data_IF_432060331754
#
_entry.id   IF_432060331754
#
_cell.length_a   1.000
_cell.length_b   1.000
_cell.length_c   1.000
_cell.angle_alpha   90.00
_cell.angle_beta   90.00
_cell.angle_gamma   90.00
#
_symmetry.space_group_name_H-M   'P 1'
#
loop_
_entity.id
_entity.type
_entity.pdbx_description
1 polymer ?
#
# COMPACT_ATOMS: atom_id res chain seq x y z
N UNK A 1 0.13 10.99 -25.95
CA UNK A 1 1.19 11.26 -24.54
C UNK A 1 1.81 10.65 -24.37
N UNK A 2 3.22 11.40 -24.22
CA UNK A 2 4.74 10.99 -24.36
C UNK A 2 4.83 10.11 -22.78
N UNK A 3 6.48 9.44 -22.91
CA UNK A 3 6.24 8.54 -21.61
C UNK A 3 6.90 9.79 -20.73
N UNK A 4 6.80 10.20 -19.39
CA UNK A 4 7.55 11.21 -18.71
C UNK A 4 8.68 10.56 -17.46
N UNK A 5 9.40 11.27 -16.93
CA UNK A 5 10.13 11.30 -15.64
C UNK A 5 9.34 10.87 -14.45
N UNK A 6 9.18 10.45 -14.02
CA UNK A 6 8.92 9.97 -12.66
C UNK A 6 7.39 9.40 -12.64
N UNK A 7 7.02 8.32 -14.23
CA UNK A 7 5.45 7.80 -14.29
C UNK A 7 5.67 6.51 -13.97
N UNK A 8 5.09 5.90 -13.02
CA UNK A 8 4.95 4.38 -12.90
C UNK A 8 4.60 3.71 -14.00
N UNK A 9 4.93 2.64 -14.65
CA UNK A 9 5.06 1.88 -15.93
C UNK A 9 5.08 0.46 -15.55
N UNK A 10 4.50 -0.45 -16.91
CA UNK A 10 4.55 -1.74 -16.76
C UNK A 10 5.44 -2.42 -17.62
N UNK A 11 6.34 -3.26 -17.64
CA UNK A 11 7.37 -3.75 -18.63
C UNK A 11 7.58 -5.35 -18.55
N UNK A 12 6.93 -5.81 -18.69
CA UNK A 12 6.97 -7.01 -19.17
C UNK A 12 5.68 -7.92 -17.91
N UNK A 13 5.17 -7.04 -17.20
CA UNK A 13 4.71 -7.55 -15.77
C UNK A 13 5.00 -7.30 -14.41
N UNK A 14 6.21 -6.33 -14.46
CA UNK A 14 7.02 -5.65 -13.60
C UNK A 14 7.07 -4.26 -14.15
N UNK A 15 6.77 -3.70 -12.33
CA UNK A 15 6.55 -2.56 -12.35
C UNK A 15 8.31 -1.96 -11.90
N UNK A 16 7.61 -0.70 -12.58
CA UNK A 16 8.75 0.22 -12.54
C UNK A 16 8.69 2.16 -12.63
N UNK A 17 9.43 2.78 -12.16
CA UNK A 17 9.56 4.24 -12.28
C UNK A 17 10.30 4.19 -13.39
N UNK A 18 9.91 5.16 -14.52
CA UNK A 18 11.01 5.92 -15.24
C UNK A 18 11.51 6.71 -14.58
N UNK A 19 13.47 6.64 -14.66
CA UNK A 19 14.09 7.68 -14.33
C UNK A 19 14.71 8.94 -15.58
N UNK A 20 14.67 8.18 -16.85
CA UNK A 20 15.41 8.36 -18.14
C UNK A 20 14.15 8.56 -19.10
N UNK A 21 14.50 9.51 -20.09
CA UNK A 21 13.72 9.37 -21.23
C UNK A 21 14.86 10.44 -22.48
N UNK A 22 15.34 9.43 -23.46
CA UNK A 22 16.27 10.16 -24.55
C UNK A 22 17.25 8.84 -25.30
N UNK A 23 17.68 9.64 -25.80
CA UNK A 23 19.42 8.87 -26.71
C UNK A 23 20.21 7.78 -25.68
N UNK A 24 20.41 6.79 -26.31
CA UNK A 24 21.74 6.41 -25.35
C UNK A 24 22.70 6.15 -25.93
N UNK A 25 24.04 6.30 -25.91
CA UNK A 25 25.01 6.08 -25.86
C UNK A 25 25.33 4.83 -27.40
N UNK A 26 25.65 4.76 -28.25
CA UNK A 26 25.68 3.43 -29.16
C UNK A 26 24.62 2.74 -29.38
N UNK A 27 23.35 3.28 -28.88
CA UNK A 27 21.96 2.62 -29.23
C UNK A 27 20.75 3.77 -29.94
N UNK A 28 20.81 3.36 -31.16
CA UNK A 28 19.61 4.33 -32.06
C UNK A 28 18.42 4.43 -31.34
N UNK A 29 17.54 5.42 -31.41
CA UNK A 29 16.14 5.30 -30.99
C UNK A 29 16.07 5.92 -29.36
N UNK A 30 15.04 6.07 -29.00
CA UNK A 30 14.68 7.41 -27.71
C UNK A 30 14.24 5.71 -26.82
N UNK A 31 15.23 5.54 -25.45
CA UNK A 31 15.39 4.89 -24.80
C UNK A 31 14.41 5.36 -23.20
N UNK A 32 13.99 4.11 -21.68
CA UNK A 32 13.62 4.50 -21.07
C UNK A 32 14.72 4.20 -20.16
N UNK A 33 15.28 5.09 -19.75
CA UNK A 33 15.89 4.54 -17.98
C UNK A 33 14.34 4.21 -17.00
N UNK A 34 14.94 3.20 -16.36
CA UNK A 34 13.64 2.71 -15.11
C UNK A 34 14.77 2.09 -14.44
N UNK A 35 13.76 2.46 -12.75
CA UNK A 35 14.12 2.25 -11.89
C UNK A 35 13.09 0.80 -11.02
N UNK A 36 13.48 -0.20 -11.00
CA UNK A 36 12.65 -1.52 -10.96
C UNK A 36 12.31 -1.45 -9.51
N UNK A 37 11.15 -1.84 -9.22
CA UNK A 37 10.18 -1.55 -7.68
C UNK A 37 11.11 -3.19 -7.26
N UNK A 38 11.41 -4.41 -7.96
CA UNK A 38 12.25 -5.33 -7.14
C UNK A 38 13.53 -4.72 -7.70
N UNK A 39 14.42 -4.47 -6.86
CA UNK A 39 15.95 -4.09 -7.42
C UNK A 39 16.64 -5.67 -7.83
N UNK A 40 16.31 -6.65 -7.96
CA UNK A 40 16.63 -8.02 -8.49
C UNK A 40 16.67 -7.86 -9.93
N UNK A 41 15.89 -7.05 -10.81
CA UNK A 41 15.55 -6.97 -11.72
C UNK A 41 16.18 -6.23 -12.50
N UNK A 42 17.20 -5.20 -11.86
CA UNK A 42 18.27 -4.40 -12.90
C UNK A 42 19.21 -4.69 -12.91
N UNK A 43 20.37 -4.13 -13.79
CA UNK A 43 21.38 -4.32 -14.69
C UNK A 43 22.55 -2.97 -14.26
N UNK A 44 21.78 -2.32 -13.53
CA UNK A 44 23.04 -0.92 -13.49
C UNK A 44 22.24 0.01 -12.83
N UNK A 45 22.54 1.19 -12.41
CA UNK A 45 22.13 1.88 -11.49
C UNK A 45 22.18 3.20 -12.48
N UNK A 46 22.37 3.15 -13.78
CA UNK A 46 22.06 4.46 -14.76
C UNK A 46 23.20 4.37 -15.67
N UNK A 47 24.02 4.07 -14.83
CA UNK A 47 25.87 4.40 -15.52
C UNK A 47 26.14 3.29 -16.46
N UNK A 48 25.81 3.38 -17.73
CA UNK A 48 26.48 2.38 -19.07
C UNK A 48 27.29 3.64 -20.00
N UNK A 49 28.33 2.47 -20.38
CA UNK A 49 29.78 2.71 -20.72
C UNK A 49 29.85 3.69 -20.79
N UNK A 50 30.30 4.38 -19.05
CA UNK A 50 30.82 5.73 -18.64
C UNK A 50 30.26 6.97 -18.61
N UNK A 51 28.67 6.58 -19.46
CA UNK A 51 27.89 7.71 -19.55
C UNK A 51 27.32 7.43 -18.17
N UNK A 52 27.01 8.60 -17.35
CA UNK A 52 25.72 8.30 -16.01
C UNK A 52 24.03 9.36 -16.98
N UNK A 53 23.32 8.33 -16.86
CA UNK A 53 22.25 8.71 -17.80
C UNK A 53 20.57 9.19 -16.33
N UNK A 54 20.56 8.29 -15.81
CA UNK A 54 20.28 8.52 -13.92
C UNK A 54 20.75 7.64 -13.13
N UNK A 55 19.72 8.10 -12.06
CA UNK A 55 20.53 7.31 -10.54
C UNK A 55 19.55 6.73 -10.05
N UNK A 56 19.87 5.36 -9.42
CA UNK A 56 19.03 4.27 -9.09
C UNK A 56 18.90 4.38 -6.85
N UNK A 57 18.24 3.81 -6.51
CA UNK A 57 18.61 3.94 -4.82
C UNK A 57 19.30 2.17 -4.99
N UNK A 58 19.43 1.62 -5.54
CA UNK A 58 20.28 0.41 -5.43
C UNK A 58 21.06 0.40 -6.52
N UNK A 59 22.93 -0.22 -6.84
CA UNK A 59 23.32 0.11 -7.80
C UNK A 59 23.50 -0.84 -8.65
N UNK A 60 22.29 -1.89 -8.71
CA UNK A 60 21.65 -2.52 -9.87
C UNK A 60 20.29 -2.72 -10.25
N UNK A 61 19.54 -2.03 -9.47
CA UNK A 61 17.98 -1.26 -9.38
C UNK A 61 17.41 -0.75 -10.45
N UNK A 62 18.42 -0.29 -11.74
CA UNK A 62 17.94 0.38 -13.04
C UNK A 62 18.17 -0.63 -14.29
N UNK A 63 17.54 -0.31 -15.33
CA UNK A 63 17.88 -0.25 -16.40
C UNK A 63 17.21 0.53 -17.82
N UNK A 64 18.02 0.34 -18.67
CA UNK A 64 17.53 0.66 -20.15
C UNK A 64 16.71 0.15 -21.19
N UNK A 65 15.46 0.65 -21.04
CA UNK A 65 15.04 -0.53 -21.87
C UNK A 65 14.32 0.46 -23.34
N UNK A 66 13.96 -0.33 -24.21
CA UNK A 66 13.07 0.32 -25.36
C UNK A 66 11.84 0.93 -25.05
N UNK A 67 11.80 2.32 -25.59
CA UNK A 67 10.41 3.03 -24.63
C UNK A 67 9.30 2.33 -25.53
N UNK A 68 9.61 1.62 -26.71
CA UNK A 68 8.29 0.77 -26.80
C UNK A 68 7.90 -0.72 -26.19
N UNK A 69 8.48 -0.93 -25.63
CA UNK A 69 8.42 -2.02 -24.49
C UNK A 69 7.91 -1.38 -22.75
N UNK A 70 7.33 0.00 -22.88
CA UNK A 70 6.81 0.52 -21.82
C UNK A 70 5.59 0.48 -21.38
N UNK A 71 4.47 0.03 -20.80
CA UNK A 71 3.26 0.55 -20.73
C UNK A 71 2.84 1.66 -19.47
N UNK A 72 2.36 2.19 -19.87
CA UNK A 72 1.97 3.55 -18.83
C UNK A 72 0.26 2.84 -17.98
N UNK A 73 0.20 1.75 -18.54
CA UNK A 73 -1.43 1.02 -17.55
C UNK A 73 -2.44 1.86 -18.28
N UNK A 74 -3.76 1.72 -17.56
CA UNK A 74 -4.82 1.94 -18.28
C UNK A 74 -5.61 2.82 -17.18
N UNK A 75 -6.37 3.39 -17.24
CA UNK A 75 -7.43 3.66 -16.77
C UNK A 75 -8.41 2.52 -15.77
N UNK A 76 -8.91 3.05 -14.60
CA UNK A 76 -9.61 1.98 -13.68
C UNK A 76 -10.97 1.40 -14.63
N UNK A 77 -11.70 1.78 -15.26
CA UNK A 77 -13.00 1.58 -15.93
C UNK A 77 -12.43 0.24 -17.14
N UNK A 78 -11.41 0.67 -17.98
CA UNK A 78 -10.80 0.12 -18.77
C UNK A 78 -10.34 -1.36 -18.11
N UNK A 79 -9.35 -1.46 -17.08
CA UNK A 79 -9.32 -2.48 -15.87
C UNK A 79 -9.95 -3.28 -15.76
N UNK A 80 -11.71 -2.94 -15.43
CA UNK A 80 -12.70 -3.26 -14.79
C UNK A 80 -13.52 -3.85 -16.00
N UNK A 81 -13.58 -3.55 -17.27
CA UNK A 81 -13.98 -4.38 -18.70
C UNK A 81 -12.91 -5.23 -19.30
N UNK A 82 -11.87 -4.92 -19.19
CA UNK A 82 -11.05 -6.23 -19.21
C UNK A 82 -11.15 -7.64 -18.20
N UNK A 83 -11.24 -6.99 -17.16
CA UNK A 83 -11.18 -8.23 -16.19
C UNK A 83 -12.56 -8.61 -16.35
N UNK A 84 -13.74 -8.02 -16.12
CA UNK A 84 -14.68 -8.20 -15.93
C UNK A 84 -16.13 -8.81 -17.10
N UNK A 85 -15.56 -7.94 -18.09
CA UNK A 85 -16.32 -8.37 -19.03
C UNK A 85 -16.30 -9.18 -20.31
N UNK A 86 -14.77 -9.45 -20.37
CA UNK A 86 -14.20 -10.34 -21.21
C UNK A 86 -14.25 -12.02 -21.21
N UNK A 87 -15.09 -13.01 -21.87
CA UNK A 87 -15.68 -13.97 -21.61
C UNK A 87 -14.52 -15.34 -21.45
N UNK A 88 -13.08 -14.71 -21.23
CA UNK A 88 -11.60 -15.31 -21.40
C UNK A 88 -10.96 -15.10 -20.27
N UNK A 89 -11.34 -14.59 -18.80
CA UNK A 89 -11.31 -14.42 -17.75
C UNK A 89 -11.71 -15.75 -17.14
N UNK A 90 -10.59 -16.39 -16.84
CA UNK A 90 -10.29 -17.64 -15.94
C UNK A 90 -11.42 -18.18 -14.91
N UNK A 91 -11.96 -19.20 -15.14
CA UNK A 91 -12.74 -19.47 -14.24
C UNK A 91 -12.15 -19.76 -13.22
N UNK A 92 -11.01 -20.12 -13.09
CA UNK A 92 -9.83 -19.90 -11.84
C UNK A 92 -10.37 -18.58 -10.75
N UNK A 93 -10.76 -17.68 -11.40
CA UNK A 93 -10.86 -16.34 -10.25
C UNK A 93 -11.57 -16.76 -8.97
N UNK A 94 -11.43 -18.17 -8.53
CA UNK A 94 -12.23 -18.47 -7.25
C UNK A 94 -11.65 -17.23 -6.38
N UNK A 95 -12.91 -16.84 -5.92
CA UNK A 95 -13.16 -16.58 -4.49
C UNK A 95 -13.14 -17.28 -3.49
N UNK A 96 -11.81 -17.76 -3.05
CA UNK A 96 -11.77 -18.98 -1.83
C UNK A 96 -12.22 -17.92 -0.76
N UNK A 97 -13.02 -18.01 -0.17
CA UNK A 97 -13.37 -17.20 1.46
C UNK A 97 -14.40 -16.34 1.77
N UNK A 98 -15.13 -15.77 0.58
CA UNK A 98 -16.32 -15.32 0.97
C UNK A 98 -17.73 -15.23 -0.55
N UNK A 99 -18.97 -15.91 0.39
CA UNK A 99 -19.85 -16.55 -0.68
C UNK A 99 -19.95 -14.91 -1.82
N UNK A 100 -19.73 -15.72 -3.11
CA UNK A 100 -20.22 -15.23 -4.07
C UNK A 100 -20.50 -16.34 -5.23
N UNK A 101 -21.45 -17.41 -5.00
CA UNK A 101 -22.24 -18.26 -6.53
C UNK A 101 -23.53 -17.16 -6.92
N UNK A 102 -23.20 -16.81 -7.76
CA UNK A 102 -23.95 -16.51 -8.59
C UNK A 102 -23.73 -16.59 -10.31
N UNK A 103 -23.81 -17.76 -10.83
CA UNK A 103 -23.51 -18.16 -12.45
C UNK A 103 -24.92 -17.42 -12.78
N UNK A 104 -24.60 -16.60 -13.71
CA UNK A 104 -25.73 -16.46 -15.01
C UNK A 104 -25.37 -16.59 -16.36
N UNK A 105 -25.78 -17.17 -16.74
CA UNK A 105 -25.39 -17.54 -17.97
C UNK A 105 -25.29 -16.47 -19.49
N UNK A 106 -24.67 -16.55 -20.46
CA UNK A 106 -24.09 -16.12 -21.88
C UNK A 106 -25.31 -15.13 -21.89
N UNK A 107 -24.96 -14.13 -21.92
CA UNK A 107 -25.82 -12.39 -22.52
C UNK A 107 -24.69 -11.93 -23.64
N UNK A 108 -25.20 -11.11 -24.33
CA UNK A 108 -24.60 -10.49 -25.54
C UNK A 108 -23.80 -9.28 -24.59
N UNK A 109 -23.21 -8.74 -25.39
CA UNK A 109 -21.87 -7.78 -24.79
C UNK A 109 -22.22 -6.30 -24.59
N UNK A 110 -23.64 -6.32 -24.94
CA UNK A 110 -24.80 -4.90 -23.67
C UNK A 110 -24.91 -5.28 -22.51
N UNK A 111 -24.79 -6.07 -22.40
CA UNK A 111 -25.27 -6.74 -20.92
C UNK A 111 -24.58 -6.93 -19.74
N UNK A 112 -23.32 -7.09 -20.77
CA UNK A 112 -22.10 -7.73 -19.54
C UNK A 112 -21.59 -6.12 -19.23
N UNK A 113 -21.78 -4.92 -19.87
CA UNK A 113 -21.59 -3.76 -19.58
C UNK A 113 -22.28 -3.05 -18.33
N UNK A 114 -23.55 -3.68 -18.06
CA UNK A 114 -24.24 -2.99 -17.05
C UNK A 114 -23.85 -3.93 -15.90
N UNK A 115 -23.54 -4.87 -16.22
CA UNK A 115 -23.23 -6.07 -14.84
C UNK A 115 -21.86 -4.73 -14.05
N UNK A 116 -20.92 -4.49 -14.68
CA UNK A 116 -19.71 -4.83 -14.35
C UNK A 116 -20.03 -2.99 -13.14
N UNK A 117 -21.04 -2.73 -13.35
CA UNK A 117 -21.52 -1.25 -11.91
C UNK A 117 -22.27 -1.86 -10.91
N UNK A 118 -22.64 -3.35 -11.03
CA UNK A 118 -23.78 -3.97 -9.82
C UNK A 118 -22.67 -5.06 -9.34
N UNK A 119 -21.00 -4.96 -9.36
CA UNK A 119 -20.57 -5.79 -8.66
C UNK A 119 -20.04 -5.03 -7.38
N UNK A 120 -20.58 -5.99 -6.14
CA UNK A 120 -20.04 -5.41 -4.98
C UNK A 120 -18.27 -5.72 -4.43
N UNK A 121 -17.99 -6.25 -4.81
CA UNK A 121 -16.44 -6.77 -4.98
C UNK A 121 -15.61 -6.32 -6.45
N UNK A 122 -14.72 -5.68 -5.98
CA UNK A 122 -13.77 -5.45 -7.55
C UNK A 122 -12.41 -5.87 -7.13
N UNK A 123 -12.15 -6.74 -7.61
CA UNK A 123 -10.88 -6.96 -7.47
C UNK A 123 -9.62 -7.03 -8.66
N UNK A 124 -9.13 -6.25 -9.20
CA UNK A 124 -8.24 -5.79 -9.80
C UNK A 124 -6.75 -5.60 -9.94
N UNK A 125 -5.88 -6.54 -8.82
CA UNK A 125 -4.43 -7.42 -8.72
C UNK A 125 -4.05 -7.75 -10.23
N UNK A 126 -2.93 -6.70 -10.17
CA UNK A 126 -1.90 -5.93 -10.95
C UNK A 126 -2.01 -6.16 -12.56
N UNK A 127 -3.50 -5.53 -12.42
CA UNK A 127 -4.23 -5.18 -13.97
C UNK A 127 -3.79 -3.59 -14.75
N UNK A 128 -2.08 -3.49 -13.96
CA UNK A 128 -1.59 -2.29 -14.38
C UNK A 128 -3.01 -0.96 -14.53
N UNK A 129 -3.32 -0.25 -13.15
CA UNK A 129 -4.49 0.39 -13.21
C UNK A 129 -3.75 1.20 -12.61
N UNK A 130 -3.76 2.47 -13.94
CA UNK A 130 -2.46 4.41 -13.59
C UNK A 130 -3.23 5.16 -13.08
N UNK A 131 -4.63 4.98 -13.44
CA UNK A 131 -5.33 6.02 -12.86
C UNK A 131 -7.10 5.96 -12.51
N UNK A 132 -7.75 7.22 -12.76
CA UNK A 132 -9.34 7.12 -12.72
C UNK A 132 -9.83 6.95 -13.76
N UNK A 133 -11.22 6.65 -13.91
CA UNK A 133 -11.69 6.01 -15.06
C UNK A 133 -12.60 7.64 -15.45
N UNK A 134 -12.71 7.23 -16.82
CA UNK A 134 -12.96 8.58 -17.54
C UNK A 134 -14.26 9.05 -16.89
N UNK A 135 -14.51 10.56 -16.96
CA UNK A 135 -15.25 10.95 -16.46
C UNK A 135 -17.33 10.84 -16.93
N UNK A 136 -17.11 10.34 -18.29
CA UNK A 136 -18.41 9.99 -18.48
C UNK A 136 -18.47 8.59 -17.73
N UNK A 137 -17.53 7.77 -16.92
CA UNK A 137 -18.24 6.96 -16.13
C UNK A 137 -19.46 6.85 -15.15
N UNK A 138 -20.33 5.61 -15.11
CA UNK A 138 -21.25 6.02 -14.07
C UNK A 138 -20.77 5.64 -13.26
N UNK A 139 -21.58 5.51 -11.60
CA UNK A 139 -21.22 5.26 -10.65
C UNK A 139 -21.13 3.89 -9.94
N UNK A 140 -20.33 3.60 -9.29
CA UNK A 140 -20.15 2.00 -9.07
C UNK A 140 -21.35 1.97 -7.22
N UNK A 141 -21.94 1.73 -7.66
CA UNK A 141 -23.26 2.29 -6.63
C UNK A 141 -23.39 1.05 -5.62
N UNK A 142 -23.56 -0.10 -6.11
CA UNK A 142 -23.21 -1.48 -5.41
C UNK A 142 -21.60 -1.91 -4.78
N UNK A 143 -20.51 -1.16 -4.95
CA UNK A 143 -19.68 -1.67 -4.64
C UNK A 143 -19.10 -0.95 -3.32
N UNK A 144 -18.75 -2.18 -2.17
CA UNK A 144 -18.34 -1.92 -1.11
C UNK A 144 -16.97 -2.37 -0.96
N UNK A 145 -15.85 -3.07 -1.59
CA UNK A 145 -14.40 -3.31 -1.33
C UNK A 145 -14.19 -2.85 -2.84
N UNK A 146 -12.91 -2.54 -3.16
CA UNK A 146 -12.09 -2.31 -4.06
C UNK A 146 -10.55 -2.67 -4.05
N UNK A 147 -9.91 -3.47 -4.49
CA UNK A 147 -8.69 -4.06 -4.64
C UNK A 147 -7.95 -3.88 -5.83
N UNK A 148 -7.02 -2.66 -5.59
CA UNK A 148 -5.85 -2.12 -6.80
C UNK A 148 -4.56 -2.78 -6.01
N UNK A 149 -4.52 -4.07 -5.17
CA UNK A 149 -3.02 -4.82 -5.29
C UNK A 149 -1.95 -4.50 -6.25
N UNK A 150 -0.76 -3.92 -6.01
CA UNK A 150 -0.08 -4.12 -6.82
C UNK A 150 -0.18 -3.49 -8.47
N UNK A 151 -0.26 -2.37 -8.60
CA UNK A 151 -0.56 -2.04 -9.69
C UNK A 151 -0.07 -0.26 -9.84
N UNK A 152 0.07 0.83 -10.55
CA UNK A 152 1.00 1.81 -11.47
C UNK A 152 0.23 3.35 -10.89
N UNK A 153 -0.92 3.18 -9.69
CA UNK A 153 -1.19 4.52 -8.58
C UNK A 153 -0.12 4.85 -8.03
N UNK A 154 -0.04 6.08 -8.38
CA UNK A 154 0.93 6.67 -7.49
C UNK A 154 0.53 7.96 -6.45
N UNK A 155 -0.34 8.90 -7.18
CA UNK A 155 -0.89 10.34 -6.69
C UNK A 155 -2.07 9.42 -5.73
N UNK A 156 -2.23 10.44 -4.87
CA UNK A 156 -3.27 10.55 -3.79
C UNK A 156 -4.46 11.37 -4.34
N UNK A 157 -4.03 12.46 -5.21
CA UNK A 157 -5.06 12.61 -5.94
C UNK A 157 -6.04 11.78 -6.58
N UNK A 158 -5.60 10.96 -7.70
CA UNK A 158 -6.07 10.01 -8.23
C UNK A 158 -6.92 8.53 -7.52
N UNK A 159 -6.28 8.50 -6.36
CA UNK A 159 -7.11 7.51 -5.60
C UNK A 159 -8.47 9.06 -5.04
N UNK A 160 -7.86 9.92 -5.02
CA UNK A 160 -9.38 10.53 -4.55
C UNK A 160 -10.20 10.67 -5.65
N UNK A 161 -9.68 10.59 -6.55
CA UNK A 161 -11.20 10.94 -8.24
C UNK A 161 -11.94 9.67 -8.07
N UNK A 162 -10.70 8.42 -7.98
CA UNK A 162 -11.52 7.30 -7.75
C UNK A 162 -12.28 6.67 -7.20
N UNK A 163 -12.26 7.47 -5.61
CA UNK A 163 -13.19 7.04 -4.80
C UNK A 163 -14.25 8.08 -4.85
N UNK A 164 -14.30 8.97 -5.46
CA UNK A 164 -15.64 9.74 -5.42
C UNK A 164 -16.63 8.86 -6.43
N UNK A 165 -16.29 7.94 -7.48
CA UNK A 165 -17.28 6.73 -8.15
C UNK A 165 -17.54 5.67 -7.77
N UNK A 166 -17.31 5.94 -6.14
CA UNK A 166 -17.08 4.29 -5.41
C UNK A 166 -18.23 4.92 -3.89
N UNK A 167 -19.47 5.48 -4.12
CA UNK A 167 -20.04 6.14 -2.89
C UNK A 167 -20.56 5.40 -1.78
N UNK A 168 -20.27 4.41 -1.76
CA UNK A 168 -20.54 3.07 -0.72
C UNK A 168 -19.44 2.10 -0.48
N UNK A 169 -18.13 2.74 -0.90
CA UNK A 169 -17.05 1.63 -0.57
C UNK A 169 -16.77 1.96 0.68
N UNK A 170 -16.37 1.15 1.75
CA UNK A 170 -16.04 0.45 2.74
C UNK A 170 -14.34 0.26 3.08
N UNK A 171 -14.15 -0.68 2.17
CA UNK A 171 -12.30 -1.45 1.87
C UNK A 171 -11.81 -0.69 0.70
N UNK A 172 -10.26 -0.33 1.03
CA UNK A 172 -9.83 -0.26 -0.40
C UNK A 172 -8.36 -0.44 -0.17
N UNK A 173 -8.09 -1.67 -1.26
CA UNK A 173 -6.55 -2.08 -1.41
C UNK A 173 -5.70 -1.73 -1.90
N UNK A 174 -4.75 -1.19 -1.63
CA UNK A 174 -3.79 0.16 -2.26
C UNK A 174 -2.20 -0.65 -1.67
N UNK A 175 -2.33 -1.59 -1.47
CA UNK A 175 -0.76 -1.83 -1.05
C UNK A 175 -0.36 -2.30 -2.33
N UNK A 176 1.47 -2.60 -2.27
CA UNK A 176 2.13 -2.75 -3.19
C UNK A 176 2.09 -1.35 -4.34
N UNK A 177 1.74 -0.59 -4.08
CA UNK A 177 1.50 0.92 -5.25
C UNK A 177 2.60 1.79 -4.75
N UNK A 178 3.74 1.92 -5.41
CA UNK A 178 4.52 3.00 -4.65
C UNK A 178 4.21 4.57 -4.72
N UNK A 179 3.29 5.15 -3.72
CA UNK A 179 2.64 5.81 -3.66
C UNK A 179 3.75 7.20 -3.35
N UNK A 180 3.16 8.13 -3.95
CA UNK A 180 4.39 9.75 -3.74
C UNK A 180 3.76 10.52 -2.15
N UNK A 181 4.61 11.12 -1.57
CA UNK A 181 4.31 11.91 -0.47
C UNK A 181 3.25 12.61 -0.30
N UNK A 182 2.58 12.23 0.59
CA UNK A 182 0.90 12.91 0.65
C UNK A 182 1.23 14.31 1.37
N UNK A 183 1.09 15.45 0.61
CA UNK A 183 1.24 16.79 1.03
C UNK A 183 0.54 17.27 2.22
N UNK A 184 0.29 18.67 2.53
CA UNK A 184 -0.38 18.79 3.78
C UNK A 184 -2.10 19.15 3.14
N UNK A 185 -2.84 18.95 3.74
CA UNK A 185 -4.32 19.37 3.39
C UNK A 185 -5.16 19.01 4.03
N UNK A 186 -6.76 19.29 3.62
CA UNK A 186 -7.66 19.09 4.33
C UNK A 186 -8.48 17.97 3.79
N UNK A 187 -9.68 16.77 5.28
CA UNK A 187 -10.41 16.23 4.80
C UNK A 187 -11.20 15.93 3.63
N UNK A 188 -11.25 14.61 3.12
CA UNK A 188 -11.54 14.65 2.02
C UNK A 188 -13.17 14.54 2.41
N UNK A 189 -14.03 16.12 2.37
CA UNK A 189 -15.36 15.62 2.31
C UNK A 189 -16.60 14.86 1.04
N UNK A 190 -16.07 14.66 0.16
CA UNK A 190 -16.63 13.72 -1.03
C UNK A 190 -16.28 12.35 -0.98
N UNK A 191 -15.54 11.76 0.61
CA UNK A 191 -15.54 10.59 1.18
C UNK A 191 -15.55 9.92 1.66
N UNK A 192 -16.87 9.43 2.01
CA UNK A 192 -17.69 9.36 3.59
C UNK A 192 -17.86 8.00 4.11
N UNK A 193 -18.40 7.03 3.17
CA UNK A 193 -17.99 5.96 3.60
C UNK A 193 -17.23 4.89 3.55
N UNK A 194 -15.85 5.43 3.25
CA UNK A 194 -14.48 4.65 3.22
C UNK A 194 -14.00 4.42 5.09
N UNK A 195 -13.67 3.25 5.90
CA UNK A 195 -13.82 2.57 6.84
C UNK A 195 -12.02 1.32 7.07
N UNK A 196 -12.13 1.42 6.21
CA UNK A 196 -10.58 0.08 5.95
C UNK A 196 -9.75 0.12 5.04
N UNK A 197 -8.56 0.74 4.99
CA UNK A 197 -7.81 0.89 4.21
C UNK A 197 -6.18 0.31 4.61
N UNK A 198 -5.92 -0.50 3.48
CA UNK A 198 -4.74 -1.05 3.30
C UNK A 198 -3.67 -0.77 2.46
N UNK A 199 -2.66 0.21 3.28
CA UNK A 199 -1.26 0.53 2.28
C UNK A 199 -0.35 0.29 2.58
N UNK A 200 -0.11 -1.30 2.93
CA UNK A 200 1.02 -2.26 3.12
C UNK A 200 1.91 -1.85 1.54
N UNK A 201 3.15 -2.07 2.14
CA UNK A 201 4.09 -1.82 0.95
C UNK A 201 4.09 -0.74 -0.12
N UNK A 202 3.65 0.12 0.48
CA UNK A 202 3.54 1.35 -0.42
C UNK A 202 4.79 2.69 -0.37
N UNK A 203 5.77 2.40 0.52
CA UNK A 203 6.79 3.16 0.80
C UNK A 203 6.91 4.89 1.29
N UNK A 204 5.29 4.73 1.96
CA UNK A 204 5.32 5.89 2.74
C UNK A 204 5.94 6.12 4.21
N UNK A 205 6.18 7.96 3.93
CA UNK A 205 6.97 8.28 5.13
C UNK A 205 5.65 8.30 6.11
N UNK A 206 6.40 8.76 7.41
CA UNK A 206 5.44 9.17 9.06
C UNK A 206 4.90 10.44 8.55
N UNK A 207 5.25 11.10 8.21
CA UNK A 207 4.34 12.80 7.39
C UNK A 207 3.27 12.38 6.79
N UNK A 208 3.59 11.19 5.35
CA UNK A 208 2.09 10.88 4.64
C UNK A 208 1.32 9.90 5.39
N UNK A 209 1.56 9.04 6.14
CA UNK A 209 0.78 8.31 6.66
C UNK A 209 0.08 9.28 7.74
N UNK A 210 0.36 10.74 8.15
CA UNK A 210 -0.27 11.32 8.95
C UNK A 210 -1.01 12.65 8.17
N UNK A 211 -1.09 12.67 7.02
CA UNK A 211 -1.80 13.71 5.95
C UNK A 211 -3.01 12.53 5.71
N UNK A 212 -2.58 11.20 4.97
CA UNK A 212 -3.58 10.77 4.74
C UNK A 212 -4.18 9.96 5.89
N UNK A 213 -4.26 10.08 7.10
CA UNK A 213 -4.83 10.35 8.33
C UNK A 213 -6.08 11.38 8.65
N UNK A 214 -5.48 12.75 8.03
CA UNK A 214 -5.89 13.72 8.31
C UNK A 214 -6.97 13.80 6.72
N UNK A 215 -6.65 13.15 5.54
CA UNK A 215 -7.93 13.37 4.31
C UNK A 215 -8.96 12.64 4.58
N UNK A 216 -8.73 11.65 5.91
CA UNK A 216 -9.82 10.53 6.18
C UNK A 216 -9.94 10.50 7.27
N UNK A 217 -10.76 11.26 7.79
CA UNK A 217 -11.01 11.65 9.28
C UNK A 217 -12.06 10.34 9.91
N UNK A 218 -12.85 9.70 9.26
CA UNK A 218 -13.87 8.57 9.24
C UNK A 218 -13.08 7.01 9.22
N UNK A 219 -11.99 6.79 8.89
CA UNK A 219 -11.62 5.71 9.03
C UNK A 219 -11.05 4.80 10.27
N UNK A 220 -11.65 3.59 10.17
CA UNK A 220 -11.69 2.67 11.32
C UNK A 220 -10.56 2.05 11.38
N UNK A 221 -10.22 1.35 10.10
CA UNK A 221 -9.16 0.43 10.14
C UNK A 221 -7.91 0.86 9.05
N UNK A 222 -6.51 0.72 9.64
CA UNK A 222 -5.45 0.69 9.07
C UNK A 222 -4.53 -0.36 8.81
N UNK A 223 -3.83 -0.63 7.64
CA UNK A 223 -3.32 -1.86 7.61
C UNK A 223 -2.18 -0.78 6.78
N UNK A 224 -0.65 -0.81 7.57
CA UNK A 224 0.17 0.11 6.69
C UNK A 224 1.71 -0.84 7.17
N UNK A 225 1.83 -2.18 7.01
CA UNK A 225 3.14 -3.12 7.84
C UNK A 225 4.29 -2.67 6.38
N UNK A 226 5.28 -2.66 6.19
CA UNK A 226 6.25 -2.66 5.71
C UNK A 226 6.68 -1.35 4.40
N UNK A 227 6.38 -0.21 5.57
CA UNK A 227 6.65 1.28 5.05
C UNK A 227 7.84 2.10 5.78
N UNK A 228 7.81 2.98 5.40
CA UNK A 228 9.23 3.92 5.59
C UNK A 228 8.77 4.63 7.44
N UNK A 229 8.17 4.16 7.95
CA UNK A 229 7.69 4.85 9.28
C UNK A 229 8.70 5.04 10.00
N UNK A 230 9.33 6.31 10.26
CA UNK A 230 10.02 6.58 11.48
C UNK A 230 9.69 6.86 12.81
N UNK A 231 8.87 6.83 12.63
CA UNK A 231 8.05 7.95 13.71
C UNK A 231 6.49 7.39 13.12
N UNK A 232 5.58 7.47 14.26
CA UNK A 232 4.00 7.80 13.79
C UNK A 232 3.06 8.34 14.92
N UNK A 233 2.14 9.16 14.46
CA UNK A 233 1.39 9.58 14.80
C UNK A 233 0.17 10.06 14.66
N UNK A 234 -0.87 9.59 14.99
CA UNK A 234 -2.62 9.65 14.79
C UNK A 234 -2.44 11.09 14.93
N UNK A 235 -3.49 11.74 13.90
CA UNK A 235 -4.08 12.96 13.92
C UNK A 235 -5.59 13.05 14.76
N UNK A 236 -5.30 14.18 15.94
CA UNK A 236 -7.15 14.34 16.52
C UNK A 236 -7.86 13.96 16.05
N UNK A 237 -8.05 14.92 14.66
CA UNK A 237 -9.32 14.81 13.03
C UNK A 237 -9.08 13.07 13.40
N UNK A 238 -8.23 12.29 13.35
CA UNK A 238 -8.47 10.53 13.38
C UNK A 238 -8.83 10.15 14.36
N UNK A 239 -9.79 10.21 15.23
CA UNK A 239 -10.22 9.58 16.39
C UNK A 239 -11.13 8.30 16.63
N UNK A 240 -11.65 8.21 14.86
CA UNK A 240 -12.54 7.22 14.53
C UNK A 240 -11.47 5.91 14.72
N UNK A 241 -10.58 5.71 14.38
CA UNK A 241 -9.43 4.72 14.31
C UNK A 241 -9.46 3.57 15.41
N UNK A 242 -9.72 2.49 15.21
CA UNK A 242 -10.02 1.56 15.77
C UNK A 242 -9.04 0.10 15.93
N UNK A 243 -8.49 0.24 14.46
CA UNK A 243 -7.82 -1.55 14.46
C UNK A 243 -6.21 0.05 13.46
N UNK A 244 -5.19 -1.19 14.43
CA UNK A 244 -3.90 -0.22 13.18
C UNK A 244 -3.12 -1.49 13.35
N UNK A 245 -2.44 -1.66 12.36
CA UNK A 245 -1.37 -2.01 11.99
C UNK A 245 -0.03 -1.76 11.09
N UNK A 246 1.13 -1.24 11.75
CA UNK A 246 2.25 -0.98 11.34
C UNK A 246 3.00 -1.88 11.59
N UNK A 247 3.20 -3.14 11.34
CA UNK A 247 4.55 -4.10 11.44
C UNK A 247 5.68 -3.59 10.62
N UNK A 248 6.52 -4.06 11.01
CA UNK A 248 7.87 -3.80 9.69
C UNK A 248 7.94 -2.01 9.18
N UNK A 249 8.12 -1.71 10.14
CA UNK A 249 7.99 -0.58 9.87
C UNK A 249 9.57 0.15 10.95
N UNK A 250 10.40 1.17 10.43
CA UNK A 250 11.59 1.30 11.45
C UNK A 250 11.44 2.57 12.24
N UNK A 251 10.17 2.18 13.35
CA UNK A 251 9.48 3.06 14.05
C UNK A 251 10.82 3.32 15.26
N UNK A 252 10.65 4.33 15.52
CA UNK A 252 11.39 5.18 16.69
C UNK A 252 11.00 5.77 18.14
N UNK A 253 9.68 6.23 17.27
CA UNK A 253 8.45 7.50 18.46
C UNK A 253 7.02 6.58 17.92
N UNK A 254 6.49 6.51 18.79
CA UNK A 254 5.00 6.52 18.97
C UNK A 254 4.35 8.14 19.61
N UNK A 255 3.59 8.94 19.25
CA UNK A 255 2.36 9.42 19.61
C UNK A 255 1.24 9.93 19.35
N UNK A 256 0.32 10.16 20.71
CA UNK A 256 -1.16 10.75 20.52
C UNK A 256 -1.61 9.38 19.79
N UNK A 257 -1.28 7.75 20.51
CA UNK A 257 -2.02 6.86 20.20
C UNK A 257 -3.82 6.78 21.08
N UNK A 258 -4.30 7.35 19.96
CA UNK A 258 -6.11 7.53 20.79
C UNK A 258 -6.24 6.76 21.74
N UNK A 259 -7.12 6.99 23.02
CA UNK A 259 -7.64 5.50 23.76
C UNK A 259 -8.77 5.02 22.91
N UNK A 260 -9.79 5.75 21.75
CA UNK A 260 -9.97 4.61 20.93
C UNK A 260 -9.88 3.21 20.38
N UNK A 261 -8.05 3.22 19.88
CA UNK A 261 -7.90 2.27 19.32
C UNK A 261 -7.65 0.83 19.96
N UNK A 262 -8.86 0.04 19.69
CA UNK A 262 -9.21 -1.40 20.40
C UNK A 262 -7.71 -2.51 20.12
N UNK A 263 -7.33 -2.32 19.04
CA UNK A 263 -6.82 -3.14 18.30
C UNK A 263 -5.25 -3.13 17.67
N UNK A 264 -4.18 -2.82 18.23
CA UNK A 264 -2.91 -2.39 17.47
C UNK A 264 -1.90 -3.63 17.52
N UNK A 265 -1.48 -3.84 16.20
CA UNK A 265 -0.31 -4.45 15.38
C UNK A 265 1.15 -3.83 15.45
N UNK A 266 1.48 -3.88 16.26
CA UNK A 266 3.44 -3.32 15.61
C UNK A 266 4.40 -4.14 15.87
N UNK A 267 5.27 -4.34 15.27
CA UNK A 267 6.37 -5.11 14.85
C UNK A 267 7.66 -5.12 15.46
N UNK A 268 8.69 -6.14 15.07
CA UNK A 268 9.45 -6.25 16.04
C UNK A 268 11.13 -4.99 16.20
N UNK A 269 10.79 -4.49 17.15
CA UNK A 269 12.05 -3.49 17.38
C UNK A 269 12.84 -3.45 17.30
N UNK A 270 14.27 -2.66 16.30
CA UNK A 270 15.16 -2.53 16.33
C UNK A 270 15.60 -1.06 16.89
N UNK A 271 15.15 -1.65 18.51
CA UNK A 271 15.94 -0.73 19.43
C UNK A 271 17.50 -0.37 19.12
N UNK A 272 17.68 0.84 18.39
CA UNK A 272 18.91 0.86 17.99
C UNK A 272 19.51 2.09 18.84
N UNK A 273 19.71 1.89 20.39
CA UNK A 273 20.51 2.93 20.80
C UNK A 273 19.79 4.20 21.00
N UNK A 274 19.20 4.62 22.64
CA UNK A 274 18.80 5.58 23.12
C UNK A 274 19.36 7.04 22.78
N UNK A 275 19.37 8.06 22.31
CA UNK A 275 19.41 9.52 22.60
C UNK A 275 18.20 10.29 23.33
N UNK A 276 17.10 9.51 22.81
CA UNK A 276 15.63 10.72 23.20
C UNK A 276 15.33 9.89 24.69
N UNK A 277 14.36 11.30 25.35
CA UNK A 277 14.21 10.97 26.66
C UNK A 277 13.37 9.97 27.37
N UNK A 278 13.57 9.27 28.31
CA UNK A 278 12.72 8.16 28.83
C UNK A 278 11.22 8.43 29.13
N UNK A 279 10.89 9.81 29.16
CA UNK A 279 9.45 10.04 28.77
C UNK A 279 8.41 9.40 27.59
N UNK A 280 8.82 9.72 26.38
CA UNK A 280 8.58 8.65 24.59
C UNK A 280 8.58 7.31 25.39
N UNK A 281 9.00 6.70 25.75
CA UNK A 281 9.35 5.06 26.03
C UNK A 281 7.82 4.81 26.83
N UNK A 282 8.63 5.85 28.56
CA UNK A 282 7.18 5.49 29.53
C UNK A 282 5.61 5.62 29.13
N UNK A 283 5.49 6.58 28.09
CA UNK A 283 3.67 6.97 27.51
C UNK A 283 3.76 5.36 26.36
N UNK A 284 4.30 5.34 25.77
CA UNK A 284 3.49 4.09 24.93
C UNK A 284 3.95 2.69 25.96
N UNK A 285 4.89 2.46 26.98
CA UNK A 285 4.56 1.58 28.13
C UNK A 285 3.37 1.49 28.55
N UNK A 286 3.13 2.73 29.20
CA UNK A 286 2.08 3.20 30.03
C UNK A 286 0.52 2.33 29.60
N UNK A 287 0.71 3.12 28.09
CA UNK A 287 -0.53 3.15 27.31
C UNK A 287 -0.94 1.46 27.26
N UNK A 288 -0.11 0.77 26.34
CA UNK A 288 0.10 -0.58 26.61
C UNK A 288 0.02 -1.08 27.50
N UNK A 289 -0.21 -1.06 28.57
CA UNK A 289 -0.19 -1.41 29.79
C UNK A 289 -1.70 -0.73 30.33
N UNK A 290 -2.26 -0.14 29.70
CA UNK A 290 -3.56 0.43 30.08
C UNK A 290 -4.56 -0.42 29.44
N UNK A 291 -4.18 -0.86 28.04
CA UNK A 291 -5.11 -1.37 27.18
C UNK A 291 -4.87 -2.81 26.98
N UNK A 292 -4.37 -3.71 27.97
CA UNK A 292 -3.86 -4.83 27.94
C UNK A 292 -3.78 -5.39 26.92
N UNK A 293 -2.73 -4.78 26.30
CA UNK A 293 -2.13 -5.35 24.33
C UNK A 293 -1.05 -6.01 24.91
N UNK A 294 -1.69 -7.73 24.29
CA UNK A 294 -0.10 -8.36 24.37
C UNK A 294 1.28 -7.85 23.23
N UNK A 295 2.08 -8.16 24.08
CA UNK A 295 3.47 -7.70 23.28
C UNK A 295 3.53 -8.94 23.00
N UNK A 296 3.76 -8.89 22.02
CA UNK A 296 4.86 -10.42 21.07
C UNK A 296 6.48 -10.16 21.10
N UNK A 297 6.94 -9.98 21.82
CA UNK A 297 8.65 -10.27 22.20
C UNK A 297 9.70 -10.20 22.69
N UNK A 298 10.29 -11.42 22.97
CA UNK A 298 11.33 -11.74 24.21
C UNK A 298 12.50 -10.77 23.84
N UNK A 299 12.61 -9.90 23.19
CA UNK A 299 13.86 -8.66 23.83
C UNK A 299 13.52 -7.96 24.31
N UNK A 300 12.02 -7.72 24.59
CA UNK A 300 11.78 -6.40 25.19
C UNK A 300 11.69 -6.61 27.06
N UNK A 301 11.47 -7.91 27.20
CA UNK A 301 11.76 -8.28 28.56
C UNK A 301 13.11 -7.50 29.02
N UNK A 302 14.10 -8.14 28.60
CA UNK A 302 15.91 -7.31 29.02
C UNK A 302 15.80 -6.33 28.99
N UNK A 303 15.11 -5.56 27.93
CA UNK A 303 14.78 -4.08 28.36
C UNK A 303 13.84 -3.43 29.39
N UNK A 304 13.19 -4.19 29.83
CA UNK A 304 11.75 -3.92 31.43
C UNK A 304 12.82 -4.42 32.31
N UNK A 305 13.32 -5.49 32.34
CA UNK A 305 14.20 -5.65 33.66
C UNK A 305 15.30 -4.43 33.84
N UNK A 306 16.01 -3.99 32.49
CA UNK A 306 16.68 -3.03 32.69
C UNK A 306 16.24 -1.24 33.27
N UNK A 307 14.92 -1.48 33.09
CA UNK A 307 14.14 -0.51 33.57
C UNK A 307 13.30 -0.46 34.38
N UNK A 308 13.66 -1.39 35.54
CA UNK A 308 12.70 -1.47 36.73
C UNK A 308 11.41 -1.79 36.64
N UNK A 309 10.56 -2.06 35.69
CA UNK A 309 8.89 -2.52 35.49
C UNK A 309 8.29 -3.64 35.83
N UNK A 310 8.40 -4.02 37.39
CA UNK A 310 8.12 -5.53 37.92
C UNK A 310 7.10 -6.20 37.61
N UNK A 311 5.93 -5.36 36.77
CA UNK A 311 4.63 -6.12 36.60
C UNK A 311 3.99 -6.32 35.49
N UNK A 312 4.74 -6.94 34.48
CA UNK A 312 4.32 -7.75 33.02
C UNK A 312 4.22 -9.17 33.51
N UNK A 313 3.07 -9.64 32.85
CA UNK A 313 2.87 -11.17 32.69
C UNK A 313 3.14 -11.39 31.01
N UNK A 314 3.68 -11.54 30.94
CA UNK A 314 4.70 -12.46 29.53
C UNK A 314 3.69 -13.66 29.24
N UNK A 315 2.94 -13.89 28.57
CA UNK A 315 2.24 -14.98 28.04
C UNK A 315 3.45 -15.72 26.74
N UNK A 316 4.10 -16.37 26.57
CA UNK A 316 4.81 -17.31 26.12
C UNK A 316 4.08 -18.26 25.04
N UNK A 317 3.86 -18.19 23.68
CA UNK A 317 3.15 -19.62 23.02
C UNK A 317 3.93 -20.30 23.26
N UNK A 318 3.01 -21.45 24.01
CA UNK A 318 3.81 -22.61 24.32
C UNK A 318 4.57 -23.17 23.14
N UNK A 319 5.95 -23.07 23.94
CA UNK A 319 7.02 -24.01 23.00
C UNK A 319 6.99 -25.57 23.34
N UNK A 320 5.77 -26.29 22.36
CA UNK A 320 5.72 -27.59 22.23
C UNK A 320 5.98 -28.03 20.67
N UNK A 321 6.53 -29.19 20.38
CA UNK A 321 7.78 -29.26 19.38
C UNK A 321 8.38 -28.40 18.50
N UNK A 322 9.21 -28.54 19.21
CA UNK A 322 10.60 -29.05 18.24
C UNK A 322 11.57 -29.56 19.41
N UNK A 323 11.82 -30.69 19.68
CA UNK A 323 12.54 -31.76 20.12
C UNK A 323 12.55 -32.75 20.00
N UNK A 324 13.27 -33.79 19.67
CA UNK A 324 13.63 -34.90 18.33
C UNK A 324 14.17 -34.79 16.93
N UNK A 325 14.86 -34.24 16.23
CA UNK A 325 16.17 -35.34 15.72
C UNK A 325 17.74 -34.88 16.01
N UNK A 326 18.18 -35.80 16.88
CA UNK A 326 19.75 -35.89 16.90
C UNK A 326 20.64 -35.60 15.90
#
# INVERSE_FOLDING_TARGET
MTIEVGERVMIGGHSAVVRYVGEVSGHPRVWAGVEWDDPSRGKHNGLVNGVQYFRTSSARGGSLVSIQNVHRGVDLLTAIRNRYADSSADENVFVINSKAVELFGMQSTSQKQSNVFELRHIVLESCSVAGPPPETCPLFRRCVSLNLFNNLLQRWEDVRKILVYFPRLRELVLRKNRMDAAGVGEAWSDVKCLTDLILSDCGLTSESISNVLRYLPGLRTLYAVGNRFSHFFVPEVADSLLNLDIRDNPIRCLSNITENLSNVKYGRWHIVHYTQPASCVRQVVDFLKQHAISLFNEDFSFFLESVQVSCISLHYPDTAYFSQYS
#
